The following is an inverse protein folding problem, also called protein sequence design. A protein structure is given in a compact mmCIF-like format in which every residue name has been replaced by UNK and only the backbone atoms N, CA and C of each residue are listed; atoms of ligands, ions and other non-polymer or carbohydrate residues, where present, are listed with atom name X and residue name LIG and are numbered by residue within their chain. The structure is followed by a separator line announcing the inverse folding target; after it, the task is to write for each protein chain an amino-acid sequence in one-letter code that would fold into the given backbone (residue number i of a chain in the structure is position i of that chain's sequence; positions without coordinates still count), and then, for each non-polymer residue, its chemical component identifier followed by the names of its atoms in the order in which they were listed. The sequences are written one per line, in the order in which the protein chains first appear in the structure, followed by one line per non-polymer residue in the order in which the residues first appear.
data_IF_979786205292
#
_entry.id   IF_979786205292
#
_cell.length_a   1.000
_cell.length_b   1.000
_cell.length_c   1.000
_cell.angle_alpha   90.00
_cell.angle_beta   90.00
_cell.angle_gamma   90.00
#
_symmetry.space_group_name_H-M   'P 1'
#
loop_
_entity.id
_entity.type
_entity.pdbx_description
1 polymer ?
#
# COMPACT_ATOMS: atom_id res chain seq x y z
N UNK A 1 34.71 -54.72 -16.14
CA UNK A 1 35.28 -53.11 -15.49
C UNK A 1 34.65 -52.53 -16.22
N UNK A 2 34.30 -52.31 -17.36
CA UNK A 2 33.64 -51.06 -18.22
C UNK A 2 32.63 -50.94 -18.04
N UNK A 3 31.49 -51.79 -17.44
CA UNK A 3 30.11 -51.62 -17.18
C UNK A 3 29.75 -50.70 -16.01
N UNK A 4 30.63 -51.09 -15.08
CA UNK A 4 31.22 -50.73 -14.15
C UNK A 4 31.10 -49.01 -13.57
N UNK A 5 31.93 -48.84 -14.18
CA UNK A 5 32.42 -47.36 -14.52
C UNK A 5 31.50 -46.75 -15.56
N UNK A 6 30.49 -47.51 -16.37
CA UNK A 6 29.47 -46.75 -17.24
C UNK A 6 28.04 -46.76 -16.12
N UNK A 7 28.20 -47.53 -15.20
CA UNK A 7 26.94 -47.20 -13.99
C UNK A 7 27.34 -46.27 -13.41
N UNK A 8 28.31 -45.91 -12.99
CA UNK A 8 29.11 -45.19 -11.87
C UNK A 8 28.56 -43.66 -12.32
N UNK A 9 29.53 -43.35 -13.79
CA UNK A 9 29.23 -42.21 -14.66
C UNK A 9 27.90 -41.80 -14.69
N UNK A 10 26.57 -43.12 -15.00
CA UNK A 10 25.50 -42.52 -15.00
C UNK A 10 24.66 -41.85 -14.05
N UNK A 11 25.30 -42.29 -12.49
CA UNK A 11 24.92 -41.77 -11.21
C UNK A 11 25.22 -40.97 -10.87
N UNK A 12 26.70 -40.46 -11.25
CA UNK A 12 27.52 -39.11 -11.47
C UNK A 12 26.35 -37.96 -11.91
N UNK A 13 26.04 -38.27 -12.69
CA UNK A 13 25.63 -37.26 -13.69
C UNK A 13 23.80 -37.21 -13.61
N UNK A 14 23.48 -38.06 -13.37
CA UNK A 14 21.88 -37.85 -12.73
C UNK A 14 22.04 -37.08 -11.64
N UNK A 15 22.93 -37.24 -10.28
CA UNK A 15 23.14 -36.73 -9.19
C UNK A 15 23.07 -35.08 -9.45
N UNK A 16 24.01 -34.93 -10.47
CA UNK A 16 24.75 -33.52 -11.01
C UNK A 16 23.28 -33.09 -11.56
N UNK A 17 22.52 -33.77 -12.41
CA UNK A 17 21.03 -33.06 -13.14
C UNK A 17 20.64 -32.85 -11.91
N UNK A 18 19.95 -33.57 -10.76
CA UNK A 18 18.78 -33.54 -9.79
C UNK A 18 19.40 -31.97 -9.08
N UNK A 19 20.74 -31.82 -8.72
CA UNK A 19 21.11 -30.48 -8.05
C UNK A 19 21.02 -28.99 -9.03
N UNK A 20 21.46 -29.58 -10.27
CA UNK A 20 21.38 -28.28 -11.17
C UNK A 20 19.56 -28.01 -11.67
N UNK A 21 18.69 -28.88 -11.55
CA UNK A 21 17.23 -28.73 -11.69
C UNK A 21 16.67 -27.75 -9.99
N UNK A 22 17.42 -28.67 -9.05
CA UNK A 22 17.20 -27.95 -7.59
C UNK A 22 17.72 -26.38 -7.87
N UNK A 23 18.91 -26.12 -8.26
CA UNK A 23 19.73 -24.52 -8.18
C UNK A 23 18.38 -23.99 -9.31
N UNK A 24 17.98 -24.00 -10.45
CA UNK A 24 17.27 -23.60 -11.38
C UNK A 24 15.83 -22.93 -10.52
N UNK A 25 15.49 -24.29 -10.57
CA UNK A 25 14.19 -24.24 -9.18
C UNK A 25 14.18 -22.85 -8.74
N UNK A 26 15.25 -22.58 -7.51
CA UNK A 26 15.30 -22.07 -6.35
C UNK A 26 15.59 -20.63 -7.03
N UNK A 27 16.87 -20.61 -7.97
CA UNK A 27 16.68 -18.96 -8.69
C UNK A 27 15.78 -18.40 -9.24
N UNK A 28 14.96 -19.41 -10.41
CA UNK A 28 13.53 -19.14 -10.81
C UNK A 28 12.42 -18.36 -9.57
N UNK A 29 12.41 -18.94 -8.37
CA UNK A 29 11.76 -18.36 -7.48
C UNK A 29 12.19 -17.47 -6.55
N UNK A 30 13.43 -17.08 -6.65
CA UNK A 30 14.38 -15.68 -5.97
C UNK A 30 13.84 -14.57 -6.68
N UNK A 31 14.20 -15.07 -8.86
CA UNK A 31 14.17 -13.69 -9.35
C UNK A 31 12.50 -13.51 -9.67
N UNK A 32 11.56 -14.79 -9.44
CA UNK A 32 10.04 -14.15 -9.36
C UNK A 32 9.63 -13.18 -8.07
N UNK A 33 10.49 -13.34 -6.96
CA UNK A 33 10.06 -12.80 -5.60
C UNK A 33 11.24 -11.58 -5.81
N UNK A 34 12.14 -11.13 -6.50
CA UNK A 34 12.42 -10.07 -6.79
C UNK A 34 12.07 -9.27 -8.14
N UNK A 35 11.29 -9.99 -8.60
CA UNK A 35 10.31 -8.99 -9.67
C UNK A 35 9.33 -8.58 -8.64
N UNK A 36 8.60 -9.20 -8.04
CA UNK A 36 7.25 -8.83 -7.61
C UNK A 36 7.60 -8.03 -6.13
N UNK A 37 8.67 -7.60 -5.64
CA UNK A 37 9.28 -6.71 -4.76
C UNK A 37 9.43 -5.51 -5.48
N UNK A 38 10.47 -5.72 -6.88
CA UNK A 38 11.09 -4.48 -7.50
C UNK A 38 9.07 -3.78 -8.17
N UNK A 39 8.38 -4.69 -8.74
CA UNK A 39 7.37 -4.17 -9.09
C UNK A 39 6.52 -3.23 -7.63
N UNK A 40 6.50 -3.54 -6.67
CA UNK A 40 5.57 -3.37 -5.81
C UNK A 40 6.28 -1.86 -4.87
N UNK A 41 8.04 -2.20 -4.98
CA UNK A 41 8.34 -0.46 -4.67
C UNK A 41 8.17 0.29 -5.85
N UNK A 42 7.99 -0.18 -7.37
CA UNK A 42 7.99 0.76 -8.08
C UNK A 42 6.25 1.35 -8.24
N UNK A 43 5.04 0.60 -7.46
CA UNK A 43 3.67 1.39 -7.40
C UNK A 43 4.09 2.04 -6.32
N UNK A 44 4.31 1.79 -5.49
CA UNK A 44 4.74 2.80 -4.05
C UNK A 44 5.43 3.97 -4.27
N UNK A 45 6.56 3.93 -5.29
CA UNK A 45 7.41 4.89 -5.64
C UNK A 45 6.30 6.42 -6.36
N UNK A 46 5.83 5.51 -7.36
CA UNK A 46 4.86 6.13 -8.73
C UNK A 46 3.58 7.07 -7.38
N UNK A 47 3.11 6.45 -6.25
CA UNK A 47 2.04 6.69 -5.69
C UNK A 47 2.58 8.48 -4.80
N UNK A 48 3.94 7.97 -3.96
CA UNK A 48 4.33 9.15 -3.60
C UNK A 48 4.89 9.80 -4.28
N UNK A 49 5.15 9.94 -5.46
CA UNK A 49 5.48 11.34 -6.47
C UNK A 49 3.95 11.59 -7.18
N UNK A 50 3.13 10.80 -7.08
CA UNK A 50 1.71 11.21 -7.26
C UNK A 50 1.04 12.46 -5.95
N UNK A 51 1.80 12.00 -4.83
CA UNK A 51 1.25 12.40 -3.25
C UNK A 51 2.33 14.20 -3.16
N UNK A 52 3.33 14.00 -3.79
CA UNK A 52 4.09 15.12 -3.89
C UNK A 52 3.45 16.00 -5.10
N UNK A 53 3.01 15.28 -6.26
CA UNK A 53 2.60 16.58 -7.11
C UNK A 53 0.92 17.11 -6.86
N UNK A 54 0.34 16.01 -5.70
CA UNK A 54 -0.57 17.03 -5.34
C UNK A 54 -0.93 17.91 -4.53
N UNK A 55 0.43 17.87 -3.67
CA UNK A 55 0.88 18.80 -2.46
C UNK A 55 0.77 20.56 -3.45
N UNK A 56 2.08 19.90 -4.34
CA UNK A 56 2.21 21.13 -5.17
C UNK A 56 1.32 22.17 -6.02
N UNK A 57 0.20 21.03 -6.20
CA UNK A 57 -1.06 21.58 -7.18
C UNK A 57 -1.82 22.62 -6.02
N UNK A 58 -1.62 21.55 -4.72
CA UNK A 58 -2.96 22.50 -3.54
C UNK A 58 -1.80 24.02 -3.11
N UNK A 59 -0.52 24.26 -3.12
CA UNK A 59 0.35 25.19 -2.76
C UNK A 59 -0.16 26.37 -3.71
N UNK A 60 -0.15 26.02 -5.14
CA UNK A 60 -0.53 26.78 -6.44
C UNK A 60 -1.97 27.41 -6.51
N UNK A 61 -2.72 26.83 -5.98
CA UNK A 61 -4.19 27.32 -5.63
C UNK A 61 -3.72 28.48 -4.67
N UNK A 62 -3.26 29.91 -4.54
CA UNK A 62 -3.62 30.74 -3.53
C UNK A 62 -5.40 30.70 -3.75
N UNK A 63 -6.14 31.06 -2.41
CA UNK A 63 -7.75 31.53 -2.63
C UNK A 63 -7.38 32.86 -3.30
N UNK A 64 -8.15 33.07 -4.47
CA UNK A 64 -8.02 34.20 -5.60
C UNK A 64 -9.00 34.93 -4.33
N UNK A 65 -8.66 35.51 -3.54
CA UNK A 65 -8.79 37.04 -3.06
C UNK A 65 -8.70 37.68 -4.49
N UNK A 66 -10.14 37.45 -5.18
CA UNK A 66 -10.68 38.67 -5.45
C UNK A 66 -11.47 40.05 -4.68
N UNK A 67 -10.78 40.41 -4.58
CA UNK A 67 -10.77 41.54 -3.81
C UNK A 67 -10.00 42.70 -3.00
N UNK A 68 -8.95 43.44 -4.14
CA UNK A 68 -8.71 44.53 -3.90
C UNK A 68 -9.25 45.55 -4.36
N UNK A 69 -9.88 46.50 -3.50
CA UNK A 69 -10.38 47.69 -4.22
C UNK A 69 -10.60 48.52 -2.56
N UNK A 70 -9.43 48.97 -1.99
CA UNK A 70 -9.66 49.92 -0.43
C UNK A 70 -8.58 50.25 0.03
N UNK A 71 -8.24 51.37 -0.66
CA UNK A 71 -7.28 52.54 -0.11
C UNK A 71 -7.72 52.98 1.05
N UNK A 72 -6.76 52.31 2.19
CA UNK A 72 -6.79 52.83 3.69
C UNK A 72 -5.43 52.86 4.04
N UNK A 73 -5.11 54.12 4.66
CA UNK A 73 -3.67 54.70 5.41
C UNK A 73 -3.03 53.47 6.26
N UNK A 74 -1.82 53.64 5.96
CA UNK A 74 -0.97 52.71 6.48
C UNK A 74 -0.34 52.76 8.24
N UNK A 75 -0.54 52.20 9.03
CA UNK A 75 0.34 52.03 10.48
C UNK A 75 1.80 51.09 10.23
N UNK A 76 2.71 51.05 10.62
CA UNK A 76 3.97 50.03 10.40
C UNK A 76 3.74 49.22 11.63
N UNK A 77 3.53 48.75 11.65
CA UNK A 77 3.74 47.18 12.40
C UNK A 77 5.10 46.47 12.89
N UNK A 78 5.83 46.29 13.80
CA UNK A 78 7.21 46.14 14.20
C UNK A 78 7.47 44.54 13.41
N UNK A 79 8.09 44.56 12.71
CA UNK A 79 9.08 42.99 11.82
C UNK A 79 9.76 42.15 12.89
N UNK A 80 8.73 41.41 13.54
CA UNK A 80 9.16 40.21 13.74
C UNK A 80 10.14 39.08 13.42
N UNK A 81 11.07 39.12 13.52
CA UNK A 81 12.16 37.65 13.12
C UNK A 81 11.45 36.77 13.11
N UNK A 82 10.27 35.95 12.61
CA UNK A 82 9.88 34.60 12.05
C UNK A 82 10.73 34.13 11.42
N UNK A 83 11.92 33.13 12.06
CA UNK A 83 12.51 32.41 10.75
C UNK A 83 11.17 31.85 9.84
N UNK A 84 11.28 31.34 8.84
CA UNK A 84 10.00 30.82 8.08
C UNK A 84 9.95 29.53 8.16
N UNK A 85 8.30 29.06 8.41
CA UNK A 85 8.31 27.37 8.60
C UNK A 85 9.19 26.34 8.32
N UNK A 86 9.58 25.80 8.57
CA UNK A 86 10.65 24.28 7.73
C UNK A 86 9.37 24.17 6.44
N UNK A 87 9.89 24.37 5.15
CA UNK A 87 9.35 24.13 3.59
C UNK A 87 8.83 22.81 4.42
N UNK A 88 7.35 22.15 4.10
CA UNK A 88 6.87 20.96 4.09
C UNK A 88 7.63 20.00 2.70
N UNK A 89 8.03 20.93 1.59
CA UNK A 89 8.87 19.64 0.26
C UNK A 89 9.88 19.76 0.80
N UNK A 90 10.83 20.60 1.82
CA UNK A 90 12.22 19.79 2.06
C UNK A 90 12.00 18.68 2.93
N UNK A 91 11.18 18.58 3.71
CA UNK A 91 11.15 17.30 4.58
C UNK A 91 10.16 16.54 3.91
N UNK A 92 9.38 16.43 2.71
CA UNK A 92 9.20 15.33 1.95
C UNK A 92 10.00 15.05 0.87
N UNK A 93 10.78 15.43 0.70
CA UNK A 93 11.82 15.11 -0.41
C UNK A 93 12.66 14.56 0.36
N UNK A 94 13.78 14.98 1.28
CA UNK A 94 14.19 14.32 2.34
C UNK A 94 13.91 13.24 2.78
N UNK A 95 12.66 13.23 2.90
CA UNK A 95 11.79 12.07 3.82
C UNK A 95 11.91 10.76 2.59
N UNK A 96 11.66 11.44 1.52
CA UNK A 96 11.56 10.55 0.38
C UNK A 96 12.93 9.85 -0.15
N UNK A 97 14.05 10.16 0.01
CA UNK A 97 15.29 10.15 0.12
C UNK A 97 15.25 8.88 1.07
N UNK A 98 15.38 9.59 1.90
CA UNK A 98 15.55 8.42 3.60
C UNK A 98 14.50 7.11 3.30
N UNK A 99 13.21 6.96 2.52
CA UNK A 99 12.24 5.83 2.50
C UNK A 99 13.38 5.16 1.46
N UNK A 100 13.62 6.12 0.39
CA UNK A 100 14.27 5.19 -0.74
C UNK A 100 15.80 4.58 -0.72
N UNK A 101 16.47 5.31 0.30
CA UNK A 101 17.48 4.42 0.98
C UNK A 101 16.91 3.24 2.13
N UNK A 102 15.78 3.60 2.90
CA UNK A 102 15.56 2.40 3.70
C UNK A 102 14.86 1.16 2.42
N UNK A 103 14.58 1.49 1.87
CA UNK A 103 14.07 0.21 0.74
C UNK A 103 14.84 -0.21 -0.38
N UNK A 104 16.10 0.56 -0.32
CA UNK A 104 17.40 0.23 -0.97
C UNK A 104 17.77 -1.61 0.18
N UNK A 105 17.96 -0.65 1.47
CA UNK A 105 19.02 -1.09 2.42
C UNK A 105 17.76 -2.57 3.28
N UNK A 106 17.05 -2.76 3.44
CA UNK A 106 16.38 -3.77 3.41
C UNK A 106 16.09 -4.84 2.59
N UNK A 107 16.47 -4.51 1.62
CA UNK A 107 16.84 -5.94 0.13
C UNK A 107 17.91 -6.65 0.53
N UNK A 108 19.10 -6.02 1.59
CA UNK A 108 20.41 -6.40 1.47
C UNK A 108 20.56 -7.46 2.57
N UNK A 109 19.79 -6.63 3.44
CA UNK A 109 19.93 -7.26 5.16
C UNK A 109 19.43 -8.31 5.66
N UNK A 110 18.90 -8.87 4.39
CA UNK A 110 17.77 -10.24 5.12
C UNK A 110 18.11 -11.70 4.42
N UNK A 111 18.96 -11.81 3.18
CA UNK A 111 19.32 -13.02 2.95
C UNK A 111 20.88 -13.29 3.08
N UNK A 112 21.52 -14.24 3.69
CA UNK A 112 22.84 -14.32 3.49
C UNK A 112 23.32 -14.85 1.82
N UNK A 113 23.42 -13.54 1.43
CA UNK A 113 23.64 -14.29 0.15
C UNK A 113 25.78 -14.31 -0.45
N UNK A 114 26.17 -14.06 0.96
CA UNK A 114 28.12 -14.12 1.10
C UNK A 114 28.13 -15.55 0.81
N UNK A 115 27.06 -16.22 0.40
CA UNK A 115 28.42 -18.30 0.66
C UNK A 115 28.18 -18.80 -1.04
N UNK A 116 27.44 -17.83 -2.31
CA UNK A 116 27.58 -18.61 -2.98
C UNK A 116 28.29 -17.78 -4.72
N UNK A 117 28.97 -16.35 -4.18
CA UNK A 117 29.88 -15.80 -5.27
C UNK A 117 31.28 -16.59 -5.37
N UNK A 118 31.83 -17.54 -4.96
CA UNK A 118 32.74 -17.91 -5.40
C UNK A 118 32.94 -19.49 -6.79
N UNK A 119 33.06 -18.98 -7.61
CA UNK A 119 32.61 -20.07 -8.85
C UNK A 119 32.66 -19.47 -10.29
N UNK A 120 33.55 -18.83 -10.72
CA UNK A 120 33.33 -19.17 -12.69
C UNK A 120 32.22 -18.67 -13.12
N UNK A 121 32.70 -17.64 -14.10
CA UNK A 121 32.88 -17.10 -15.49
C UNK A 121 31.57 -17.57 -16.40
N UNK A 122 30.59 -16.65 -16.29
CA UNK A 122 29.68 -16.59 -17.43
C UNK A 122 29.07 -15.17 -17.70
N UNK A 123 29.87 -14.71 -18.38
CA UNK A 123 29.35 -12.81 -17.92
C UNK A 123 29.09 -11.99 -19.48
N UNK A 124 28.50 -12.82 -20.34
CA UNK A 124 28.35 -12.02 -21.49
C UNK A 124 27.05 -12.43 -21.98
N UNK A 125 26.11 -12.66 -21.51
CA UNK A 125 24.66 -12.98 -22.02
C UNK A 125 23.30 -12.76 -21.46
N UNK A 126 23.97 -11.63 -20.54
CA UNK A 126 22.47 -11.57 -19.41
C UNK A 126 21.97 -9.60 -19.97
N UNK A 127 22.87 -8.94 -21.07
CA UNK A 127 22.69 -7.47 -20.95
C UNK A 127 21.61 -7.13 -22.20
N UNK A 128 21.41 -8.24 -22.82
CA UNK A 128 20.41 -7.92 -24.15
C UNK A 128 18.79 -8.16 -24.01
N UNK A 129 18.15 -8.57 -22.65
CA UNK A 129 16.90 -9.28 -22.37
C UNK A 129 15.84 -7.69 -21.69
N UNK A 130 16.67 -6.86 -21.16
CA UNK A 130 16.32 -5.93 -20.14
C UNK A 130 15.59 -4.80 -21.02
N UNK A 131 15.68 -4.44 -22.16
CA UNK A 131 14.81 -3.37 -22.24
C UNK A 131 13.13 -3.91 -22.92
N UNK A 132 12.77 -4.35 -21.59
CA UNK A 132 11.02 -4.62 -21.68
C UNK A 132 10.62 -2.64 -21.37
N UNK A 133 9.83 -2.36 -21.98
CA UNK A 133 9.40 -0.86 -22.15
C UNK A 133 8.58 -1.19 -21.12
N UNK A 134 8.80 -0.72 -19.65
CA UNK A 134 8.50 -0.33 -18.37
C UNK A 134 6.61 -0.23 -18.71
N UNK A 135 5.53 -0.47 -19.11
CA UNK A 135 4.28 0.45 -19.00
C UNK A 135 3.96 1.14 -17.90
N UNK A 136 3.74 2.47 -18.17
CA UNK A 136 3.59 3.11 -17.39
C UNK A 136 2.75 3.13 -15.85
N UNK A 137 2.90 3.17 -14.76
CA UNK A 137 1.99 2.81 -13.65
C UNK A 137 0.94 3.44 -13.46
N UNK A 138 -0.52 2.59 -14.12
CA UNK A 138 -1.82 3.41 -13.65
C UNK A 138 -1.81 3.55 -11.86
N UNK A 139 -1.89 5.09 -11.85
CA UNK A 139 -2.63 5.49 -10.50
C UNK A 139 -3.85 5.03 -10.00
N UNK A 140 -4.41 4.65 -10.52
CA UNK A 140 -6.37 4.59 -10.16
C UNK A 140 -6.83 5.68 -10.30
N UNK A 141 -5.89 7.05 -9.66
CA UNK A 141 -6.62 8.51 -9.18
C UNK A 141 -5.63 9.29 -9.84
N UNK A 142 -5.91 10.25 -10.10
CA UNK A 142 -5.27 11.79 -10.69
C UNK A 142 -5.09 13.12 -9.42
N UNK A 143 -3.71 13.20 -9.17
CA UNK A 143 -3.63 14.73 -8.06
C UNK A 143 -3.68 15.92 -8.78
N UNK A 144 -3.63 15.82 -10.53
CA UNK A 144 -4.63 17.17 -10.60
C UNK A 144 -6.19 16.98 -10.28
N UNK A 145 -7.14 16.31 -10.38
CA UNK A 145 -8.38 15.85 -10.45
C UNK A 145 -8.86 16.03 -8.74
N UNK A 146 -7.82 15.66 -8.13
CA UNK A 146 -7.81 15.24 -6.47
C UNK A 146 -7.64 16.56 -6.00
N UNK A 147 -6.78 17.54 -6.62
CA UNK A 147 -6.51 18.98 -5.69
C UNK A 147 -7.56 20.05 -6.61
N UNK A 148 -8.31 19.70 -7.67
CA UNK A 148 -9.76 20.36 -8.30
C UNK A 148 -10.83 20.18 -7.02
N UNK A 149 -10.75 18.91 -6.61
CA UNK A 149 -11.47 18.59 -5.58
C UNK A 149 -11.46 19.20 -4.33
N UNK A 150 -10.41 19.18 -3.87
CA UNK A 150 -9.94 19.97 -2.83
C UNK A 150 -10.73 21.33 -1.87
N UNK A 151 -11.74 21.92 -2.68
CA UNK A 151 -12.36 23.46 -2.27
C UNK A 151 -13.69 22.41 -1.31
N UNK A 152 -13.71 21.43 -1.51
CA UNK A 152 -15.34 21.08 -1.55
C UNK A 152 -15.18 19.56 -0.62
N UNK A 153 -13.73 18.58 -0.59
CA UNK A 153 -13.36 17.83 0.26
C UNK A 153 -14.08 17.86 1.69
N UNK A 154 -14.57 16.92 2.11
CA UNK A 154 -14.77 16.65 3.27
C UNK A 154 -13.87 15.94 4.42
N UNK A 155 -12.97 16.45 4.60
CA UNK A 155 -11.65 15.57 4.35
C UNK A 155 -11.36 15.15 6.62
N UNK A 156 -12.75 14.78 6.71
CA UNK A 156 -12.93 14.21 8.13
C UNK A 156 -12.98 12.84 7.90
N UNK A 157 -13.51 12.13 9.55
CA UNK A 157 -13.55 10.72 9.27
C UNK A 157 -14.82 10.46 8.82
N UNK A 158 -16.15 11.19 9.83
CA UNK A 158 -17.29 11.36 9.26
C UNK A 158 -17.64 11.44 7.54
N UNK A 159 -16.64 12.30 6.90
CA UNK A 159 -16.40 12.43 5.42
C UNK A 159 -16.03 11.37 4.14
N UNK A 160 -14.65 10.39 5.09
CA UNK A 160 -14.31 9.41 4.06
C UNK A 160 -15.65 8.37 4.84
N UNK A 161 -16.08 7.84 5.99
CA UNK A 161 -16.94 7.20 6.39
C UNK A 161 -18.09 7.20 4.99
N UNK A 162 -18.79 8.26 5.19
CA UNK A 162 -19.65 8.89 3.96
C UNK A 162 -19.36 8.14 2.48
N UNK A 163 -18.11 8.47 2.39
CA UNK A 163 -17.46 8.28 0.99
C UNK A 163 -17.40 6.48 0.54
N UNK A 164 -16.72 5.75 2.01
CA UNK A 164 -16.42 4.66 1.89
C UNK A 164 -17.88 3.83 1.11
N UNK A 165 -18.78 4.46 2.17
CA UNK A 165 -19.97 3.66 2.30
C UNK A 165 -20.81 3.90 0.64
N UNK A 166 -20.72 5.14 0.27
CA UNK A 166 -21.19 5.50 -0.79
C UNK A 166 -20.28 4.49 -1.87
N UNK A 167 -19.41 4.22 -1.76
CA UNK A 167 -18.42 3.61 -2.70
C UNK A 167 -18.96 1.84 -2.88
N UNK A 168 -18.91 1.57 -1.67
CA UNK A 168 -19.62 0.14 -1.40
C UNK A 168 -21.00 -0.12 -1.38
N UNK A 169 -22.26 0.66 -1.39
CA UNK A 169 -23.32 0.38 -1.83
C UNK A 169 -23.29 0.50 -3.15
N UNK A 170 -22.84 1.27 -4.12
CA UNK A 170 -22.41 1.89 -5.33
C UNK A 170 -21.57 0.11 -6.06
N UNK A 171 -20.91 0.27 -5.53
CA UNK A 171 -20.23 -0.85 -6.46
C UNK A 171 -21.30 -2.20 -6.43
N UNK A 172 -21.78 -2.57 -5.04
CA UNK A 172 -22.35 -3.59 -5.22
C UNK A 172 -23.43 -4.00 -6.05
N UNK A 173 -24.19 -2.79 -6.96
CA UNK A 173 -25.10 -2.80 -7.86
C UNK A 173 -24.07 -3.24 -8.92
N UNK A 174 -23.05 -2.25 -9.50
CA UNK A 174 -22.55 -2.25 -10.34
C UNK A 174 -21.60 -3.61 -10.73
N UNK A 175 -20.89 -4.18 -9.65
CA UNK A 175 -20.67 -5.70 -10.12
C UNK A 175 -21.72 -6.55 -10.25
N UNK A 176 -22.98 -6.55 -9.71
CA UNK A 176 -23.77 -7.84 -10.32
C UNK A 176 -24.08 -7.28 -11.70
N UNK A 177 -24.05 -6.03 -12.63
CA UNK A 177 -24.15 -5.57 -13.77
C UNK A 177 -23.36 -6.19 -14.49
N UNK A 178 -21.95 -6.00 -14.01
CA UNK A 178 -20.81 -6.27 -14.39
C UNK A 178 -20.60 -7.81 -15.19
N UNK A 179 -21.12 -8.52 -13.82
CA UNK A 179 -20.75 -10.44 -13.56
C UNK A 179 -21.99 -10.89 -14.26
N UNK A 180 -23.49 -10.22 -14.29
CA UNK A 180 -24.20 -11.10 -15.44
C UNK A 180 -23.85 -10.66 -16.94
N UNK A 181 -22.85 -9.73 -17.30
CA UNK A 181 -22.55 -9.24 -18.62
C UNK A 181 -24.05 -8.36 -19.21
N UNK A 182 -24.55 -7.70 -18.12
CA UNK A 182 -25.59 -6.93 -19.18
C UNK A 182 -25.21 -6.19 -19.88
N UNK A 183 -26.14 -5.47 -20.40
CA UNK A 183 -25.72 -5.05 -22.23
C UNK A 183 -24.79 -3.76 -21.42
N UNK A 184 -24.90 -3.11 -20.65
CA UNK A 184 -24.31 -1.65 -20.13
C UNK A 184 -23.23 -2.61 -19.23
N UNK A 185 -22.51 -3.37 -19.44
CA UNK A 185 -21.69 -3.72 -18.47
C UNK A 185 -20.07 -3.23 -18.30
N UNK A 186 -20.13 -2.31 -19.65
CA UNK A 186 -19.27 -1.74 -19.95
C UNK A 186 -18.97 0.34 -19.22
N UNK A 187 -19.98 0.36 -19.40
CA UNK A 187 -20.48 1.68 -19.07
C UNK A 187 -20.47 1.39 -16.95
N UNK A 188 -20.88 0.55 -16.68
CA UNK A 188 -20.63 -0.41 -15.36
C UNK A 188 -18.95 -0.54 -14.62
N UNK A 189 -18.15 -0.76 -15.44
CA UNK A 189 -17.18 -0.43 -15.33
C UNK A 189 -16.46 0.57 -14.99
N UNK A 190 -16.98 1.68 -16.21
CA UNK A 190 -16.21 3.26 -16.30
C UNK A 190 -16.50 3.83 -15.11
N UNK A 191 -18.29 3.83 -14.70
CA UNK A 191 -18.52 3.72 -13.49
C UNK A 191 -17.82 3.75 -11.81
N UNK A 192 -17.50 2.73 -11.72
CA UNK A 192 -16.97 1.40 -11.28
C UNK A 192 -15.55 2.55 -10.97
N UNK A 193 -14.31 2.51 -12.15
CA UNK A 193 -13.16 3.09 -12.01
C UNK A 193 -13.40 4.63 -11.77
N UNK A 194 -14.20 5.51 -12.08
CA UNK A 194 -14.35 6.74 -11.38
C UNK A 194 -14.90 6.47 -10.08
N UNK A 195 -15.83 6.32 -9.20
CA UNK A 195 -16.08 5.67 -7.88
C UNK A 195 -14.87 6.02 -7.30
N UNK A 196 -14.08 4.72 -7.99
CA UNK A 196 -12.69 4.25 -6.67
C UNK A 196 -11.56 5.25 -6.99
N UNK A 197 -11.47 6.17 -8.33
CA UNK A 197 -10.79 7.33 -8.70
C UNK A 197 -10.90 8.13 -7.66
N UNK A 198 -12.62 8.63 -6.77
CA UNK A 198 -12.82 9.75 -6.40
C UNK A 198 -12.79 9.44 -5.00
N UNK A 199 -12.43 7.90 -4.79
CA UNK A 199 -12.09 7.78 -3.12
C UNK A 199 -10.69 7.66 -2.59
N UNK A 200 -9.95 7.25 -3.68
CA UNK A 200 -8.20 6.81 -4.01
C UNK A 200 -7.70 8.97 -3.31
N UNK A 201 -8.15 9.26 -4.36
CA UNK A 201 -8.36 10.86 -4.65
C UNK A 201 -8.70 11.72 -3.37
N UNK A 202 -9.86 11.54 -2.53
CA UNK A 202 -9.86 12.10 -1.21
C UNK A 202 -9.18 11.28 -0.25
N UNK A 203 -8.61 9.86 -0.23
CA UNK A 203 -7.67 9.46 0.55
C UNK A 203 -6.22 9.86 0.46
N UNK A 204 -6.02 10.44 -0.29
CA UNK A 204 -4.97 11.68 -0.96
C UNK A 204 -5.09 12.73 -0.46
N UNK A 205 -6.03 13.45 -0.51
CA UNK A 205 -5.96 14.77 -0.25
C UNK A 205 -5.82 14.43 1.57
N UNK A 206 -6.34 13.93 1.84
CA UNK A 206 -6.53 13.52 3.66
C UNK A 206 -5.40 13.22 4.19
N UNK A 207 -4.39 12.78 3.20
CA UNK A 207 -2.80 12.67 3.75
C UNK A 207 -1.74 13.52 3.25
N UNK A 208 -2.18 14.58 2.96
CA UNK A 208 -1.60 15.61 2.11
C UNK A 208 -2.06 16.70 3.11
N UNK A 209 -2.85 16.36 3.60
CA UNK A 209 -3.63 17.76 4.64
C UNK A 209 -4.66 16.90 5.54
N UNK A 210 -3.72 16.60 6.69
CA UNK A 210 -4.44 16.04 7.73
C UNK A 210 -4.88 16.47 8.86
N UNK A 211 -5.89 16.37 9.14
CA UNK A 211 -7.17 17.23 9.87
C UNK A 211 -6.55 17.30 10.81
N UNK A 212 -7.13 18.32 12.14
CA UNK A 212 -6.68 18.69 13.57
C UNK A 212 -7.10 17.05 14.06
N UNK A 213 -6.67 16.22 15.19
CA UNK A 213 -6.90 15.07 15.83
C UNK A 213 -6.51 13.72 15.44
N UNK A 214 -7.34 12.48 15.32
CA UNK A 214 -7.26 11.71 14.98
C UNK A 214 -7.22 11.69 13.34
N UNK A 215 -6.04 10.95 12.99
CA UNK A 215 -6.21 10.59 11.60
C UNK A 215 -7.47 9.59 11.26
N UNK A 216 -7.89 10.43 9.84
CA UNK A 216 -10.12 9.45 9.70
C UNK A 216 -9.32 8.20 9.11
N UNK A 217 -8.16 7.98 8.20
CA UNK A 217 -7.82 6.64 7.50
C UNK A 217 -7.71 5.45 8.77
N UNK A 218 -7.11 5.59 9.71
CA UNK A 218 -6.88 5.11 10.93
C UNK A 218 -8.52 4.86 11.86
N UNK A 219 -9.12 6.38 12.03
CA UNK A 219 -10.31 5.93 12.92
C UNK A 219 -11.89 5.35 12.20
N UNK A 220 -11.43 5.40 10.65
CA UNK A 220 -12.33 4.17 9.95
C UNK A 220 -12.02 2.76 9.54
N UNK A 221 -10.75 2.38 10.49
CA UNK A 221 -10.40 1.34 10.26
C UNK A 221 -10.64 0.42 11.84
N UNK A 222 -10.72 1.46 12.86
CA UNK A 222 -11.14 0.89 14.21
C UNK A 222 -12.48 0.74 14.30
N UNK A 223 -13.50 1.41 13.19
CA UNK A 223 -14.98 1.28 13.87
C UNK A 223 -15.69 0.46 12.47
N UNK A 224 -17.01 0.30 12.48
CA UNK A 224 -18.06 -0.28 11.86
C UNK A 224 -18.11 1.14 10.88
N UNK A 225 -18.16 1.34 9.37
CA UNK A 225 -18.59 2.09 8.57
C UNK A 225 -20.59 2.44 8.81
N UNK A 226 -21.40 2.06 8.60
CA UNK A 226 -22.80 1.86 9.59
C UNK A 226 -22.97 2.58 10.86
N UNK A 227 -21.91 3.01 11.57
CA UNK A 227 -22.19 3.02 12.98
C UNK A 227 -22.82 2.03 14.08
N UNK A 228 -22.85 0.87 13.21
CA UNK A 228 -23.68 -0.27 14.19
C UNK A 228 -22.79 -0.03 15.58
N UNK A 229 -23.56 0.09 16.70
CA UNK A 229 -23.03 -0.13 17.55
C UNK A 229 -22.55 -1.37 18.33
N UNK A 230 -21.32 -2.25 17.44
CA UNK A 230 -20.32 -2.83 17.81
C UNK A 230 -19.43 -2.66 18.22
N UNK A 231 -18.66 -1.34 19.12
CA UNK A 231 -17.36 -0.94 19.40
C UNK A 231 -16.50 -2.29 19.49
N UNK A 232 -15.89 -2.33 19.24
CA UNK A 232 -14.69 -3.59 19.66
C UNK A 232 -14.49 -4.74 19.13
N UNK A 233 -15.80 -5.23 18.27
CA UNK A 233 -15.22 -6.69 18.02
C UNK A 233 -14.41 -6.38 17.00
N UNK A 234 -13.76 -6.65 16.79
CA UNK A 234 -12.70 -7.04 15.54
C UNK A 234 -13.82 -8.17 14.46
N UNK A 235 -13.94 -8.24 13.53
CA UNK A 235 -14.56 -9.14 12.53
C UNK A 235 -13.80 -10.11 12.95
N UNK A 236 -14.40 -11.52 13.04
CA UNK A 236 -13.75 -12.60 12.55
C UNK A 236 -12.86 -12.94 11.31
N UNK A 237 -11.91 -14.36 11.92
CA UNK A 237 -11.04 -14.14 10.80
C UNK A 237 -12.33 -14.60 9.52
N UNK A 238 -12.80 -15.26 9.84
CA UNK A 238 -13.85 -15.97 8.61
C UNK A 238 -14.24 -14.95 7.55
N UNK A 239 -14.58 -13.53 7.88
CA UNK A 239 -14.96 -12.89 7.50
C UNK A 239 -14.14 -12.13 6.38
N UNK A 240 -12.76 -11.93 7.04
CA UNK A 240 -11.45 -11.74 6.15
C UNK A 240 -11.03 -12.51 5.30
N UNK A 241 -11.07 -13.97 5.49
CA UNK A 241 -10.94 -14.57 4.57
C UNK A 241 -12.20 -14.68 3.58
N UNK A 242 -13.33 -15.02 3.73
CA UNK A 242 -14.15 -14.49 2.59
C UNK A 242 -14.28 -13.07 1.83
N UNK A 243 -13.89 -12.07 2.32
CA UNK A 243 -13.61 -10.96 1.87
C UNK A 243 -12.38 -11.26 1.29
N UNK A 244 -10.98 -12.02 1.60
CA UNK A 244 -10.21 -11.59 0.40
C UNK A 244 -10.06 -13.31 -0.56
N UNK A 245 -11.00 -13.73 -0.46
CA UNK A 245 -11.29 -14.46 -1.20
C UNK A 245 -11.85 -13.57 -2.88
N UNK A 246 -12.98 -12.74 -2.26
CA UNK A 246 -13.44 -11.83 -3.44
C UNK A 246 -12.57 -11.12 -4.52
N UNK A 247 -11.15 -10.91 -3.84
CA UNK A 247 -10.08 -10.46 -4.39
C UNK A 247 -9.69 -11.52 -5.59
N UNK A 248 -10.06 -12.26 -5.72
CA UNK A 248 -9.78 -13.26 -7.11
C UNK A 248 -8.15 -13.28 -7.97
N UNK A 249 -7.36 -13.00 -6.55
CA UNK A 249 -5.98 -12.84 -6.92
C UNK A 249 -5.42 -13.70 -8.17
N UNK A 250 -4.65 -13.95 -9.14
CA UNK A 250 -4.08 -14.18 -9.86
C UNK A 250 -2.78 -14.42 -9.31
N UNK A 251 -1.77 -15.76 -9.43
CA UNK A 251 -0.98 -16.41 -8.67
C UNK A 251 0.28 -15.29 -8.96
N UNK A 252 0.42 -14.67 -9.85
CA UNK A 252 1.66 -13.58 -10.41
C UNK A 252 0.98 -11.81 -9.60
N UNK A 253 -0.36 -11.83 -9.64
CA UNK A 253 -0.84 -10.65 -8.61
C UNK A 253 -0.76 -11.14 -7.51
N UNK A 254 -0.83 -11.93 -6.87
CA UNK A 254 -0.92 -11.93 -5.28
C UNK A 254 0.24 -12.20 -4.83
N UNK A 255 1.76 -12.47 -5.77
CA UNK A 255 2.91 -12.59 -5.36
C UNK A 255 3.36 -11.04 -5.21
N UNK A 256 2.97 -10.22 -6.00
CA UNK A 256 3.07 -8.60 -5.91
C UNK A 256 2.32 -7.90 -4.71
N UNK A 257 1.23 -8.05 -4.26
CA UNK A 257 0.52 -8.01 -3.31
C UNK A 257 1.31 -8.31 -1.88
N UNK A 258 1.17 -9.56 -1.75
CA UNK A 258 2.50 -10.30 -0.68
C UNK A 258 3.79 -9.59 -1.18
N UNK A 259 4.44 -9.26 -1.57
CA UNK A 259 5.93 -8.57 -1.66
C UNK A 259 5.34 -7.06 -1.00
N UNK A 260 4.22 -6.60 -1.53
CA UNK A 260 3.88 -4.95 -1.03
C UNK A 260 3.52 -5.10 0.46
N UNK A 261 3.09 -6.48 1.12
CA UNK A 261 2.61 -6.23 2.26
C UNK A 261 3.22 -6.53 3.40
N UNK A 262 4.59 -7.55 2.71
CA UNK A 262 5.65 -7.73 3.64
C UNK A 262 6.55 -6.80 4.01
N UNK A 263 6.91 -5.53 2.62
CA UNK A 263 7.39 -4.69 3.04
C UNK A 263 6.93 -3.40 3.67
N UNK A 264 5.58 -3.15 4.05
CA UNK A 264 4.69 -2.57 4.85
C UNK A 264 4.54 -2.56 6.11
N UNK A 265 4.76 -3.94 6.46
CA UNK A 265 4.75 -4.69 7.73
C UNK A 265 5.78 -4.80 8.27
N UNK A 266 7.20 -5.09 7.62
CA UNK A 266 8.67 -4.74 8.13
C UNK A 266 8.71 -3.22 8.44
N UNK A 267 8.62 -2.34 7.49
CA UNK A 267 8.95 -0.99 7.75
C UNK A 267 7.77 -1.00 9.34
N UNK A 268 6.45 -1.02 9.10
CA UNK A 268 5.39 -0.77 10.38
C UNK A 268 6.36 -1.27 11.97
N UNK A 269 7.64 -2.47 11.60
CA UNK A 269 7.84 -3.55 12.75
C UNK A 269 8.53 -1.95 13.05
N UNK A 270 10.01 -1.48 12.33
CA UNK A 270 10.84 -0.89 12.50
C UNK A 270 10.52 0.44 13.11
N UNK A 271 9.05 1.29 12.36
CA UNK A 271 8.37 2.60 12.84
C UNK A 271 8.52 2.14 14.58
N UNK A 272 7.57 1.37 14.86
CA UNK A 272 7.07 1.19 16.06
C UNK A 272 7.85 0.59 17.19
N UNK A 273 9.51 0.07 16.50
CA UNK A 273 10.49 0.08 17.20
C UNK A 273 10.92 1.45 17.80
N UNK A 274 11.53 2.00 16.79
CA UNK A 274 12.13 3.94 16.80
C UNK A 274 10.85 4.53 17.42
N UNK A 275 9.60 4.31 17.53
CA UNK A 275 9.06 4.93 18.60
C UNK A 275 8.76 4.64 20.00
N UNK A 276 9.00 3.50 20.32
CA UNK A 276 9.38 3.17 21.67
C UNK A 276 10.78 3.50 21.94
N UNK A 277 11.52 3.54 21.47
CA UNK A 277 12.98 4.24 21.76
C UNK A 277 12.79 5.61 22.26
N UNK A 278 11.94 6.13 21.04
CA UNK A 278 11.92 8.02 21.57
C UNK A 278 11.14 8.00 22.68
N UNK A 279 10.21 7.29 22.81
CA UNK A 279 9.08 6.97 24.40
C UNK A 279 10.09 7.17 25.56
N UNK A 280 10.89 5.99 25.47
CA UNK A 280 11.81 5.34 26.55
C UNK A 280 12.72 6.83 26.90
N UNK A 281 13.50 7.26 25.50
CA UNK A 281 13.88 8.66 25.69
C UNK A 281 13.79 9.81 26.00
N UNK A 282 12.54 10.04 25.84
CA UNK A 282 11.48 11.11 26.29
C UNK A 282 11.00 11.25 27.93
N UNK A 283 10.52 9.82 28.29
CA UNK A 283 10.76 9.38 29.68
C UNK A 283 12.31 9.68 30.39
N UNK A 284 13.19 9.33 30.04
CA UNK A 284 14.45 10.04 30.34
C UNK A 284 14.91 10.57 30.43
N UNK A 285 14.69 11.88 30.15
CA UNK A 285 15.03 13.60 30.04
C UNK A 285 13.79 14.25 30.15
N UNK A 286 13.39 13.79 31.21
CA UNK A 286 11.67 14.21 32.01
C UNK A 286 11.95 16.01 32.27
N UNK A 287 13.38 16.54 32.73
CA UNK A 287 13.59 17.68 33.37
C UNK A 287 13.89 18.05 32.05
N UNK A 288 14.67 17.95 31.48
CA UNK A 288 14.96 18.93 30.28
C UNK A 288 14.12 19.42 29.25
N UNK A 289 13.85 20.41 29.40
CA UNK A 289 12.46 20.97 28.30
C UNK A 289 13.00 20.98 26.62
N UNK A 290 14.27 21.13 26.78
CA UNK A 290 14.57 21.97 25.12
C UNK A 290 14.87 20.22 24.48
N UNK A 291 15.89 19.12 25.23
CA UNK A 291 15.52 17.92 24.38
C UNK A 291 14.28 17.10 24.82
N UNK A 292 13.45 17.61 25.15
CA UNK A 292 11.68 16.88 25.02
C UNK A 292 11.35 17.44 23.69
N UNK A 293 11.47 19.17 23.60
CA UNK A 293 11.10 19.70 22.19
C UNK A 293 11.54 18.54 21.24
N UNK A 294 13.06 18.48 21.29
CA UNK A 294 13.79 18.02 19.96
C UNK A 294 13.08 16.52 20.13
N UNK A 295 12.94 16.09 20.76
CA UNK A 295 12.28 14.12 20.82
C UNK A 295 10.85 14.50 20.02
N UNK A 296 9.79 15.76 20.70
CA UNK A 296 8.54 15.57 20.13
C UNK A 296 8.40 16.16 18.67
N UNK A 297 9.71 16.66 18.27
CA UNK A 297 9.64 17.20 16.88
C UNK A 297 10.11 15.96 16.16
N UNK A 298 10.52 15.23 16.55
CA UNK A 298 11.34 14.24 16.30
C UNK A 298 10.31 13.08 16.27
N UNK A 299 9.56 13.35 16.95
CA UNK A 299 8.07 11.76 16.67
C UNK A 299 7.40 12.10 16.29
N UNK A 300 7.02 13.77 16.07
CA UNK A 300 5.98 14.05 15.11
C UNK A 300 6.37 13.71 13.71
N UNK A 301 7.98 14.06 13.47
CA UNK A 301 8.46 13.68 11.83
C UNK A 301 8.34 12.48 11.69
N UNK A 302 8.36 11.45 12.81
CA UNK A 302 8.33 9.89 12.53
C UNK A 302 6.75 9.64 12.22
N UNK A 303 5.91 9.62 12.92
CA UNK A 303 4.57 9.47 13.03
C UNK A 303 4.27 10.32 11.41
N UNK A 304 4.36 11.79 11.09
CA UNK A 304 3.83 12.50 9.75
C UNK A 304 4.62 11.07 8.62
N UNK A 305 5.81 10.67 8.68
CA UNK A 305 6.15 9.92 7.63
C UNK A 305 5.99 8.65 7.44
N UNK A 306 5.25 8.31 8.78
CA UNK A 306 4.64 6.82 8.32
C UNK A 306 3.13 7.13 8.18
N UNK A 307 2.48 8.08 8.09
CA UNK A 307 1.40 8.57 7.64
C UNK A 307 1.46 8.59 6.05
N UNK A 308 2.44 9.37 5.79
CA UNK A 308 2.38 9.52 4.19
C UNK A 308 2.68 8.36 3.73
N UNK A 309 3.40 7.29 3.91
CA UNK A 309 4.21 5.76 3.47
C UNK A 309 2.74 4.69 3.73
N UNK A 310 2.05 4.58 4.57
CA UNK A 310 1.06 3.47 5.20
C UNK A 310 0.36 4.38 4.25
N UNK A 311 -0.41 5.61 3.47
CA UNK A 311 -1.29 6.19 2.80
C UNK A 311 -0.57 5.67 1.36
N UNK A 312 0.13 6.08 0.87
CA UNK A 312 1.11 5.23 -0.18
C UNK A 312 0.95 4.07 -0.87
N UNK A 313 1.06 3.29 0.47
CA UNK A 313 0.88 1.59 0.46
C UNK A 313 -0.34 1.48 -0.08
N UNK A 314 -1.84 2.02 0.72
CA UNK A 314 -3.20 1.84 0.57
C UNK A 314 -3.35 2.04 -1.28
N UNK A 315 -2.75 3.38 -1.27
CA UNK A 315 -2.75 3.64 -2.70
C UNK A 315 -2.56 3.18 -3.87
N UNK A 316 -1.21 2.57 -3.25
CA UNK A 316 -0.52 1.36 -4.21
C UNK A 316 -1.29 0.08 -4.66
N UNK A 317 -1.82 -0.13 -3.69
CA UNK A 317 -2.65 -1.21 -2.80
C UNK A 317 -3.95 -1.32 -3.82
N UNK A 318 -4.90 -0.31 -3.71
CA UNK A 318 -5.87 -0.17 -4.41
C UNK A 318 -6.49 0.20 -5.56
N UNK A 319 -4.81 1.32 -5.98
CA UNK A 319 -4.93 2.02 -7.04
C UNK A 319 -4.12 1.60 -8.33
N UNK A 320 -3.04 0.55 -8.03
CA UNK A 320 -2.33 0.25 -9.14
C UNK A 320 -2.08 -0.99 -9.07
N UNK A 321 -2.43 -1.76 -8.26
CA UNK A 321 -2.14 -3.72 -8.30
C UNK A 321 -3.92 -4.45 -8.39
N UNK A 322 -4.60 -3.64 -7.63
CA UNK A 322 -5.85 -4.21 -7.48
C UNK A 322 -6.80 -3.70 -8.56
N UNK A 323 -7.51 -4.21 -9.26
CA UNK A 323 -8.46 -3.94 -10.62
C UNK A 323 -9.49 -3.08 -9.84
N UNK A 324 -10.31 -2.03 -11.00
CA UNK A 324 -11.24 -1.21 -9.92
C UNK A 324 -12.35 -2.51 -9.57
N UNK A 325 -12.60 -3.48 -10.13
CA UNK A 325 -13.67 -4.38 -10.14
C UNK A 325 -13.05 -5.16 -8.92
N UNK A 326 -11.84 -5.86 -8.59
CA UNK A 326 -11.11 -6.38 -7.06
C UNK A 326 -11.15 -5.55 -5.82
N UNK A 327 -11.08 -3.88 -5.79
CA UNK A 327 -11.14 -3.17 -5.11
C UNK A 327 -12.91 -3.26 -4.57
N UNK A 328 -13.72 -2.86 -5.43
CA UNK A 328 -15.07 -3.18 -5.45
C UNK A 328 -15.32 -4.19 -4.31
N UNK A 329 -15.00 -5.51 -5.15
CA UNK A 329 -15.58 -6.51 -4.25
C UNK A 329 -15.11 -7.20 -3.51
N UNK A 330 -14.01 -6.55 -2.93
CA UNK A 330 -13.60 -6.54 -1.40
C UNK A 330 -14.00 -5.47 -0.62
N UNK A 331 -14.57 -4.56 -1.23
CA UNK A 331 -15.23 -3.41 -0.36
C UNK A 331 -16.16 -3.59 -0.10
N UNK A 332 -16.87 -4.46 -0.72
CA UNK A 332 -18.54 -5.03 -0.85
C UNK A 332 -18.57 -6.19 -0.04
N UNK A 333 -17.37 -7.09 0.16
CA UNK A 333 -17.21 -8.27 1.19
C UNK A 333 -17.23 -7.69 2.34
N UNK A 334 -16.15 -6.11 2.13
CA UNK A 334 -15.42 -6.49 4.21
C UNK A 334 -16.70 -5.53 4.59
N UNK A 335 -18.16 -5.40 4.59
CA UNK A 335 -18.96 -4.37 4.53
C UNK A 335 -19.50 -5.34 6.08
N UNK A 336 -19.69 -4.77 7.14
CA UNK A 336 -19.70 -3.73 7.40
C UNK A 336 -18.34 -2.42 8.07
N UNK A 337 -17.59 -3.25 7.76
CA UNK A 337 -16.06 -2.60 7.68
C UNK A 337 -15.17 -2.08 6.30
N UNK A 338 -14.34 -1.29 7.02
CA UNK A 338 -13.74 -0.48 5.58
C UNK A 338 -12.24 -1.96 5.66
N UNK A 339 -12.32 -2.43 3.94
CA UNK A 339 -11.09 -2.70 3.20
C UNK A 339 -9.88 -2.67 4.11
N UNK A 340 -9.65 -3.51 4.58
CA UNK A 340 -8.16 -3.78 5.33
C UNK A 340 -7.29 -4.32 4.91
N UNK A 341 -6.42 -3.54 4.69
CA UNK A 341 -5.22 -3.65 4.33
C UNK A 341 -4.27 -4.74 5.44
N UNK A 342 -4.60 -4.28 7.05
CA UNK A 342 -3.91 -5.34 8.00
C UNK A 342 -4.69 -6.73 7.78
N UNK A 343 -5.89 -6.90 7.59
CA UNK A 343 -6.70 -8.40 7.56
C UNK A 343 -5.78 -8.84 6.41
N UNK A 344 -6.00 -8.25 5.22
CA UNK A 344 -5.63 -9.15 4.22
C UNK A 344 -4.16 -9.24 4.23
N UNK A 345 -3.21 -8.75 5.04
CA UNK A 345 -1.96 -9.21 5.51
C UNK A 345 -1.25 -10.46 6.15
N UNK A 346 -2.32 -10.34 7.24
CA UNK A 346 -2.82 -11.09 8.03
C UNK A 346 -2.72 -12.89 7.47
N UNK A 347 -3.61 -12.50 6.19
CA UNK A 347 -4.35 -13.59 5.72
C UNK A 347 -2.87 -14.07 5.16
N UNK A 348 -2.68 -13.28 3.81
CA UNK A 348 -1.69 -13.58 2.95
C UNK A 348 -0.18 -13.63 3.02
N UNK A 349 0.16 -13.71 4.42
CA UNK A 349 1.09 -13.50 5.13
C UNK A 349 1.12 -15.32 6.35
N UNK A 350 0.19 -15.24 6.59
CA UNK A 350 -0.01 -16.47 7.37
C UNK A 350 -0.08 -17.89 6.54
N UNK A 351 -0.89 -17.88 5.57
CA UNK A 351 -0.66 -19.13 4.78
C UNK A 351 0.71 -19.81 4.06
N UNK A 352 1.50 -19.61 4.74
CA UNK A 352 2.89 -20.46 4.02
C UNK A 352 2.88 -21.92 4.49
N UNK A 353 1.53 -22.05 5.30
CA UNK A 353 2.38 -23.63 6.40
C UNK A 353 0.62 -24.85 5.98
N UNK A 354 0.02 -24.08 5.78
CA UNK A 354 -1.51 -25.07 6.09
C UNK A 354 -2.66 -25.29 5.44
N UNK A 355 -3.00 -24.45 4.22
CA UNK A 355 -4.51 -23.58 4.07
C UNK A 355 -5.09 -24.46 2.95
N UNK A 356 -4.11 -25.03 1.97
CA UNK A 356 -4.83 -25.60 0.69
C UNK A 356 -5.90 -26.84 0.46
N UNK A 357 -6.34 -27.49 1.89
CA UNK A 357 -7.17 -28.36 1.93
C UNK A 357 -8.41 -28.03 2.80
N UNK A 358 -8.89 -26.30 3.55
CA UNK A 358 -9.33 -25.96 3.44
C UNK A 358 -10.66 -25.15 2.91
N UNK A 359 -10.01 -24.69 2.48
CA UNK A 359 -10.74 -23.13 1.47
C UNK A 359 -12.16 -23.57 0.50
N UNK A 360 -11.25 -25.01 0.01
CA UNK A 360 -12.23 -26.24 -1.64
C UNK A 360 -13.42 -26.06 -0.44
N UNK A 361 -13.56 -26.68 1.15
CA UNK A 361 -13.99 -27.47 1.82
C UNK A 361 -15.92 -26.01 2.19
N UNK A 362 -14.98 -25.24 2.64
CA UNK A 362 -16.23 -23.91 3.11
C UNK A 362 -16.77 -23.34 1.73
N UNK A 363 -15.86 -23.06 0.10
CA UNK A 363 -16.86 -22.89 -0.70
C UNK A 363 -17.59 -23.73 -1.26
N UNK A 364 -17.59 -25.06 -1.31
CA UNK A 364 -17.95 -25.89 -1.68
C UNK A 364 -19.47 -25.95 -1.03
N UNK A 365 -19.51 -25.70 0.68
CA UNK A 365 -20.65 -25.63 1.45
C UNK A 365 -21.33 -24.29 0.93
N UNK A 366 -20.84 -23.20 0.73
CA UNK A 366 -21.73 -21.65 0.45
C UNK A 366 -22.51 -22.16 -1.15
N UNK A 367 -22.01 -22.77 -1.86
CA UNK A 367 -22.27 -23.46 -3.45
C UNK A 367 -23.40 -24.24 -3.15
N UNK A 368 -23.23 -25.25 -2.17
CA UNK A 368 -24.27 -26.40 -1.48
C UNK A 368 -25.91 -25.96 -0.96
N UNK A 369 -25.66 -24.55 -0.23
CA UNK A 369 -26.41 -23.85 0.55
C UNK A 369 -27.13 -23.28 -0.41
N UNK A 370 -27.13 -22.78 -1.68
CA UNK A 370 -28.00 -21.65 -2.58
C UNK A 370 -28.56 -22.81 -3.24
N UNK A 371 -28.52 -24.45 -3.69
CA UNK A 371 -29.45 -24.71 -4.70
C UNK A 371 -30.32 -25.56 -3.95
N UNK A 372 -30.35 -25.44 -2.66
CA UNK A 372 -31.15 -26.42 -1.58
C UNK A 372 -32.51 -24.87 -0.80
N UNK A 373 -32.29 -24.06 -1.44
CA UNK A 373 -33.28 -22.70 -1.11
C UNK A 373 -33.98 -22.53 -2.68
#
# INVERSE_FOLDING_TARGET
MAARNQRLLLRELENDLLIKQSDVESLTQRQARLRARSHAARAVLSQCEALLALAAALQRDPPDNGGSSGSGDTTPAPKGNSSPPVSWDDQLAAHMQELNREWVDSEWAGDNVTACMVGGGVAAAATAAAATHEQPICLGWSPGRAAQAAATAELTTAGLRSKLQEFACNAGRLLLRIRHAAPDAADARCQLASRRCEVLGLIALIAVRPPAGLWPLTAVQLAPLDGSAGAGVAAAEAHWRFAAAQLALEDSQREYVKALLESDAARARRTAARLQELLLESAARAEDTEAQECLLRELERLLASDRVCGTAVVLALYGTLLSAEQSAAFSVASWPHAASRGALASLLLSNGGSEATEVEEVAAACEGGLKMA
#
